data_IF_193607324535
#
_entry.id   IF_193607324535
#
_cell.length_a   1.000
_cell.length_b   1.000
_cell.length_c   1.000
_cell.angle_alpha   90.00
_cell.angle_beta   90.00
_cell.angle_gamma   90.00
#
_symmetry.space_group_name_H-M   'P 1'
#
loop_
_entity.id
_entity.type
_entity.pdbx_description
1 polymer ?
#
# COMPACT_ATOMS: atom_id res chain seq x y z
N UNK A 1 17.35 6.47 -5.27
CA UNK A 1 17.07 6.22 -3.54
C UNK A 1 15.76 6.24 -3.61
N UNK A 2 15.05 4.94 -3.04
CA UNK A 2 13.80 4.69 -3.03
C UNK A 2 13.55 5.12 -1.47
N UNK A 3 12.88 6.61 -1.09
CA UNK A 3 12.86 7.15 0.03
C UNK A 3 11.56 6.30 0.69
N UNK A 4 11.69 4.93 1.16
CA UNK A 4 10.67 4.67 2.34
C UNK A 4 10.27 5.85 3.32
N UNK A 5 9.49 6.63 3.39
CA UNK A 5 9.01 6.71 4.11
C UNK A 5 8.03 6.52 5.42
N UNK A 6 8.88 6.34 6.44
CA UNK A 6 8.06 5.58 7.12
C UNK A 6 6.55 6.17 7.57
N UNK A 7 5.85 5.30 7.54
CA UNK A 7 3.92 5.61 7.70
C UNK A 7 3.48 5.12 8.64
N UNK A 8 3.50 6.10 9.51
CA UNK A 8 2.65 5.86 10.93
C UNK A 8 1.62 4.70 11.40
N UNK A 9 1.64 3.97 12.19
CA UNK A 9 1.08 3.13 12.06
C UNK A 9 0.84 1.69 11.46
N UNK A 10 2.02 1.39 10.81
CA UNK A 10 2.47 0.29 9.52
C UNK A 10 4.12 0.09 10.56
N UNK A 11 4.08 -1.53 10.41
CA UNK A 11 5.08 -2.14 10.76
C UNK A 11 5.77 -1.75 9.49
N UNK A 12 7.03 -1.49 9.04
CA UNK A 12 8.46 -1.18 8.08
C UNK A 12 8.27 -2.43 7.22
N UNK A 13 8.96 -3.49 7.81
CA UNK A 13 8.37 -5.19 7.52
C UNK A 13 7.53 -5.26 6.71
N UNK A 14 6.24 -4.85 6.82
CA UNK A 14 5.08 -5.35 6.08
C UNK A 14 4.75 -4.19 4.97
N UNK A 15 5.09 -2.78 4.73
CA UNK A 15 5.59 -1.96 3.66
C UNK A 15 6.61 -2.51 3.02
N UNK A 16 7.65 -2.58 3.50
CA UNK A 16 8.79 -3.53 2.40
C UNK A 16 8.24 -4.53 1.44
N UNK A 17 7.42 -5.77 2.40
CA UNK A 17 6.76 -6.35 1.68
C UNK A 17 5.87 -5.99 0.73
N UNK A 18 4.47 -5.06 1.28
CA UNK A 18 3.99 -4.55 -0.02
C UNK A 18 4.19 -3.83 -1.09
N UNK A 19 5.47 -3.11 -1.13
CA UNK A 19 6.57 -2.50 -2.23
C UNK A 19 6.94 -3.45 -3.04
N UNK A 20 7.67 -4.76 -2.38
CA UNK A 20 7.97 -5.75 -3.09
C UNK A 20 6.82 -6.24 -4.18
N UNK A 21 5.83 -6.72 -3.47
CA UNK A 21 4.81 -6.99 -4.24
C UNK A 21 4.21 -6.64 -5.58
N UNK A 22 4.26 -5.30 -4.92
CA UNK A 22 4.05 -4.26 -6.02
C UNK A 22 4.80 -3.76 -7.31
N UNK A 23 5.65 -4.11 -7.28
CA UNK A 23 7.17 -4.02 -8.25
C UNK A 23 6.96 -5.61 -9.03
N UNK A 24 6.44 -6.78 -8.64
CA UNK A 24 6.18 -7.89 -9.48
C UNK A 24 4.93 -7.64 -10.27
N UNK A 25 3.66 -6.78 -9.37
CA UNK A 25 2.41 -6.47 -10.24
C UNK A 25 2.80 -6.10 -11.20
N UNK A 26 3.17 -4.78 -11.02
CA UNK A 26 2.91 -3.59 -11.94
C UNK A 26 4.94 -3.34 -12.08
N UNK A 27 5.15 -4.13 -13.33
CA UNK A 27 6.69 -4.27 -13.29
C UNK A 27 7.13 -2.74 -13.78
N UNK A 28 6.46 -1.62 -14.22
CA UNK A 28 6.58 -0.87 -15.32
C UNK A 28 6.47 0.33 -14.14
N UNK A 29 6.22 0.31 -12.66
CA UNK A 29 6.50 0.92 -11.51
C UNK A 29 6.87 1.97 -12.00
N UNK A 30 6.80 3.30 -11.84
CA UNK A 30 7.85 4.14 -11.24
C UNK A 30 8.22 5.13 -10.15
N UNK A 31 6.73 4.83 -9.24
CA UNK A 31 6.42 5.36 -8.12
C UNK A 31 5.06 4.68 -7.53
N UNK A 32 5.03 4.35 -6.53
CA UNK A 32 4.10 4.07 -5.59
C UNK A 32 3.88 5.44 -4.22
N UNK A 33 2.91 5.40 -4.11
CA UNK A 33 2.40 6.95 -2.75
C UNK A 33 1.46 6.26 -2.04
N UNK A 34 1.11 6.37 -1.08
CA UNK A 34 0.65 6.33 0.17
C UNK A 34 -0.47 7.46 -0.35
N UNK A 35 -2.06 7.03 0.04
CA UNK A 35 -3.00 8.07 0.20
C UNK A 35 -4.06 7.39 1.45
N UNK A 36 -5.07 8.32 1.23
CA UNK A 36 -5.88 8.01 2.44
C UNK A 36 -5.86 8.51 3.86
N UNK A 37 -6.26 7.16 4.36
CA UNK A 37 -6.07 8.30 6.56
C UNK A 37 -4.76 7.92 6.81
N UNK A 38 -4.05 7.24 6.18
CA UNK A 38 -2.44 6.50 6.72
C UNK A 38 -1.46 8.27 6.17
N UNK A 39 -1.77 8.58 5.06
CA UNK A 39 -1.43 9.69 4.41
C UNK A 39 -1.56 10.98 5.22
N UNK A 40 -2.76 10.72 5.77
CA UNK A 40 -3.51 11.96 6.53
C UNK A 40 -3.06 11.83 8.30
N UNK A 41 -2.48 10.90 8.70
CA UNK A 41 -2.18 10.54 9.82
C UNK A 41 -2.91 10.37 10.36
N UNK A 42 -4.37 10.04 10.00
CA UNK A 42 -5.77 9.61 11.02
C UNK A 42 -6.13 8.27 10.69
N UNK A 43 -5.52 7.37 10.42
CA UNK A 43 -5.90 6.10 10.45
C UNK A 43 -5.76 5.95 11.79
N UNK A 44 -6.79 4.55 11.94
CA UNK A 44 -7.18 3.49 13.13
C UNK A 44 -7.21 2.47 13.02
N UNK A 45 -7.65 1.47 13.70
CA UNK A 45 -7.33 -0.29 13.29
C UNK A 45 -8.28 -1.04 12.30
N UNK A 46 -9.04 0.15 11.88
CA UNK A 46 -10.17 -0.37 10.86
C UNK A 46 -9.80 0.29 9.72
N UNK A 47 -8.97 1.13 9.52
CA UNK A 47 -8.52 1.90 8.30
C UNK A 47 -7.58 1.15 7.26
N UNK A 48 -8.24 1.41 6.03
CA UNK A 48 -7.23 0.53 4.81
C UNK A 48 -6.39 1.83 4.51
N UNK A 49 -4.88 0.66 4.10
CA UNK A 49 -3.84 1.54 3.38
C UNK A 49 -4.51 1.81 1.59
N UNK A 50 -4.69 2.75 1.60
CA UNK A 50 -4.78 3.27 0.30
C UNK A 50 -3.54 3.69 -0.92
N UNK A 51 -2.73 2.77 -1.94
CA UNK A 51 -1.74 2.85 -2.46
C UNK A 51 -2.18 2.74 -3.78
N UNK A 52 -1.79 4.18 -4.59
CA UNK A 52 -1.59 5.31 -5.50
C UNK A 52 -0.66 4.13 -6.35
N UNK A 53 -0.13 3.37 -7.20
CA UNK A 53 0.84 3.38 -8.64
C UNK A 53 0.83 4.09 -9.72
N UNK A 54 1.98 4.74 -9.96
CA UNK A 54 2.37 5.80 -10.78
C UNK A 54 3.15 4.36 -12.04
N UNK A 55 2.54 3.90 -13.15
CA UNK A 55 3.44 3.25 -13.96
C UNK A 55 3.82 3.81 -15.31
N UNK A 56 4.95 3.53 -16.20
CA UNK A 56 4.73 4.48 -17.11
C UNK A 56 4.20 3.19 -18.14
N UNK A 57 2.80 4.05 -18.64
CA UNK A 57 2.14 3.46 -19.87
C UNK A 57 1.04 2.68 -19.13
N UNK A 58 0.24 2.02 -19.97
CA UNK A 58 -0.98 1.49 -19.21
C UNK A 58 -0.76 0.63 -18.09
N UNK A 59 -1.56 0.59 -16.92
CA UNK A 59 -1.17 -0.29 -16.32
C UNK A 59 -1.66 -1.68 -16.43
N UNK A 60 -1.11 -2.94 -15.90
CA UNK A 60 -1.74 -4.22 -15.95
C UNK A 60 -3.12 -4.42 -15.57
N UNK A 61 -2.98 -3.78 -14.39
CA UNK A 61 -4.26 -3.74 -13.68
C UNK A 61 -4.88 -2.40 -13.01
N UNK A 62 -6.17 -1.58 -13.56
CA UNK A 62 -6.79 -0.28 -12.96
C UNK A 62 -6.66 0.15 -11.23
N UNK A 63 -7.17 -1.27 -11.03
CA UNK A 63 -7.98 -1.18 -9.52
C UNK A 63 -7.37 -2.91 -8.78
N UNK A 64 -6.72 -2.91 -8.01
CA UNK A 64 -6.45 -3.86 -7.03
C UNK A 64 -6.57 -4.08 -5.44
N UNK A 65 -7.13 -5.27 -5.38
CA UNK A 65 -7.20 -5.18 -3.88
C UNK A 65 -6.48 -6.27 -3.08
N UNK A 66 -6.48 -6.48 -1.82
CA UNK A 66 -5.98 -7.83 -1.49
C UNK A 66 -5.61 -7.51 -0.06
N UNK A 67 -5.45 -8.49 1.09
CA UNK A 67 -5.33 -8.53 2.00
C UNK A 67 -3.85 -8.98 2.53
N UNK A 68 -3.06 -8.11 3.64
CA UNK A 68 -1.95 -8.23 4.30
C UNK A 68 -1.61 -9.09 5.77
N UNK A 69 -0.84 -9.54 6.10
CA UNK A 69 -1.25 -10.25 7.42
C UNK A 69 -0.61 -9.52 8.27
N UNK A 70 -1.14 -8.97 9.23
CA UNK A 70 -0.33 -7.81 10.34
C UNK A 70 0.24 -8.80 11.37
N UNK A 71 1.59 -8.67 11.90
CA UNK A 71 1.77 -9.19 12.69
C UNK A 71 1.29 -9.26 14.31
N UNK A 72 0.24 -8.53 14.27
CA UNK A 72 -0.76 -8.79 15.59
C UNK A 72 -2.15 -9.53 14.92
N UNK A 73 -1.88 -9.90 14.23
CA UNK A 73 -2.88 -10.96 13.54
C UNK A 73 -4.31 -10.35 12.87
N UNK A 74 -4.04 -9.25 13.07
CA UNK A 74 -5.68 -8.70 12.74
C UNK A 74 -5.71 -8.05 11.34
N UNK A 75 -6.21 -8.51 10.21
CA UNK A 75 -6.29 -8.28 8.59
C UNK A 75 -6.85 -7.12 8.74
N UNK A 76 -6.50 -6.16 8.36
CA UNK A 76 -7.57 -4.44 8.00
C UNK A 76 -7.99 -4.83 6.69
N UNK A 77 -9.03 -4.42 6.83
CA UNK A 77 -9.83 -3.98 5.63
C UNK A 77 -11.48 -3.13 5.81
N UNK A 78 -11.41 -2.51 5.04
CA UNK A 78 -13.18 -1.76 4.76
C UNK A 78 -13.37 -1.10 3.06
N UNK A 79 -13.99 -2.14 2.20
CA UNK A 79 -14.79 -1.51 1.59
C UNK A 79 -15.49 -0.79 1.13
N UNK A 80 -14.89 -0.10 0.16
CA UNK A 80 -16.38 1.20 -0.80
C UNK A 80 -16.37 0.74 -2.26
N UNK A 81 -17.77 0.54 -2.84
CA UNK A 81 -18.10 0.47 -3.89
C UNK A 81 -18.18 2.09 -4.43
#
# INVERSE_FOLDING_TARGET
MDRLEVVPGLEPELLEHIVARLRELEPSAIATLVSGSYFKGSADQSSDLDIEVVTQGEPVSPYRMWFEERADGQPSTSLRA
#
